data_IF_817689447265
#
_entry.id   IF_817689447265
#
_cell.length_a   1.000
_cell.length_b   1.000
_cell.length_c   1.000
_cell.angle_alpha   90.00
_cell.angle_beta   90.00
_cell.angle_gamma   90.00
#
_symmetry.space_group_name_H-M   'P 1'
#
loop_
_entity.id
_entity.type
_entity.pdbx_description
1 polymer ?
#
# COMPACT_ATOMS: atom_id res chain seq x y z
N UNK A 1 19.91 3.97 -10.46
CA UNK A 1 18.77 5.07 -11.22
C UNK A 1 17.40 4.04 -10.99
N UNK A 2 16.32 4.85 -10.82
CA UNK A 2 14.85 4.38 -10.82
C UNK A 2 14.91 4.56 -12.35
N UNK A 3 13.81 3.08 -12.92
CA UNK A 3 13.75 2.80 -14.06
C UNK A 3 12.29 3.86 -14.73
N UNK A 4 13.34 4.19 -16.08
CA UNK A 4 12.34 5.50 -16.13
C UNK A 4 11.22 5.16 -16.75
N UNK A 5 11.17 3.83 -17.60
CA UNK A 5 9.83 2.80 -17.77
C UNK A 5 8.29 2.91 -16.67
N UNK A 6 9.18 2.78 -15.62
CA UNK A 6 7.93 3.33 -14.15
C UNK A 6 7.97 4.76 -13.62
N UNK A 7 8.61 5.13 -14.41
CA UNK A 7 8.17 6.92 -14.30
C UNK A 7 7.24 7.66 -14.85
N UNK A 8 6.89 6.94 -16.11
CA UNK A 8 6.03 7.28 -17.16
C UNK A 8 4.85 7.46 -16.95
N UNK A 9 4.16 8.68 -16.97
CA UNK A 9 2.28 8.58 -17.14
C UNK A 9 1.71 7.26 -17.58
N UNK A 10 2.35 6.96 -18.32
CA UNK A 10 1.75 5.22 -18.88
C UNK A 10 3.09 4.25 -18.73
N UNK A 11 2.93 3.60 -18.32
CA UNK A 11 3.98 2.03 -18.54
C UNK A 11 4.18 1.92 -19.60
N UNK A 12 2.56 1.84 -20.29
CA UNK A 12 2.45 0.90 -22.08
C UNK A 12 2.97 -0.40 -22.09
N UNK A 13 1.88 -0.58 -23.11
CA UNK A 13 2.36 -2.38 -23.24
C UNK A 13 3.14 -2.76 -24.36
N UNK A 14 3.92 -1.90 -24.78
CA UNK A 14 5.32 -2.02 -25.82
C UNK A 14 5.56 -3.27 -24.87
N UNK A 15 6.82 -4.08 -25.49
CA UNK A 15 7.27 -5.27 -25.38
C UNK A 15 8.56 -5.01 -24.71
N UNK A 16 8.99 -3.99 -24.63
CA UNK A 16 10.40 -3.66 -23.96
C UNK A 16 9.89 -3.07 -22.13
N UNK A 17 8.65 -2.23 -22.34
CA UNK A 17 8.17 -2.05 -21.20
C UNK A 17 7.67 -3.16 -20.24
N UNK A 18 6.69 -4.04 -21.07
CA UNK A 18 6.47 -5.47 -20.28
C UNK A 18 7.47 -6.08 -19.68
N UNK A 19 8.72 -6.26 -20.68
CA UNK A 19 9.74 -6.41 -20.19
C UNK A 19 10.70 -6.05 -18.53
N UNK A 20 10.45 -5.09 -18.95
CA UNK A 20 10.90 -4.46 -17.91
C UNK A 20 10.40 -4.31 -16.59
N UNK A 21 9.22 -4.38 -16.76
CA UNK A 21 7.91 -4.83 -15.31
C UNK A 21 8.41 -5.93 -14.84
N UNK A 22 7.96 -6.85 -16.11
CA UNK A 22 8.91 -8.32 -15.79
C UNK A 22 9.45 -8.87 -15.00
N UNK A 23 10.99 -8.21 -15.39
CA UNK A 23 12.03 -8.49 -14.52
C UNK A 23 12.09 -7.68 -13.11
N UNK A 24 11.10 -6.91 -13.08
CA UNK A 24 11.07 -6.06 -11.58
C UNK A 24 10.06 -6.93 -10.35
N UNK A 25 8.92 -7.32 -11.02
CA UNK A 25 8.36 -8.00 -10.63
C UNK A 25 8.24 -9.67 -10.70
N UNK A 26 9.23 -10.06 -11.24
CA UNK A 26 9.53 -11.73 -11.03
C UNK A 26 8.51 -12.54 -11.65
N UNK A 27 7.26 -11.84 -12.87
CA UNK A 27 6.56 -12.31 -13.23
C UNK A 27 7.00 -13.07 -14.85
N UNK A 28 5.96 -13.61 -15.08
CA UNK A 28 5.64 -13.63 -17.05
C UNK A 28 4.91 -12.45 -17.51
N UNK A 29 5.67 -12.00 -18.03
CA UNK A 29 4.72 -11.18 -19.28
C UNK A 29 3.68 -11.25 -19.72
N UNK A 30 3.31 -12.77 -20.09
CA UNK A 30 1.93 -13.05 -20.12
C UNK A 30 1.29 -12.64 -19.59
N UNK A 31 1.00 -12.64 -17.74
CA UNK A 31 0.16 -12.40 -16.89
C UNK A 31 0.77 -10.62 -16.61
N UNK A 32 1.32 -10.09 -17.13
CA UNK A 32 1.26 -8.68 -16.81
C UNK A 32 0.56 -7.97 -17.70
N UNK A 33 -0.14 -7.92 -18.68
CA UNK A 33 -0.56 -7.46 -19.28
C UNK A 33 -2.36 -6.75 -18.91
N UNK A 34 -3.08 -7.26 -18.60
CA UNK A 34 -4.17 -7.08 -17.54
C UNK A 34 -3.82 -6.37 -16.55
N UNK A 35 -2.59 -6.46 -15.40
CA UNK A 35 -2.01 -5.63 -14.54
C UNK A 35 -1.42 -4.24 -15.04
N UNK A 36 -1.06 -4.15 -15.98
CA UNK A 36 -0.43 -2.83 -16.48
C UNK A 36 -1.84 -2.28 -17.31
N UNK A 37 -2.67 -3.04 -18.15
CA UNK A 37 -3.24 -2.00 -18.27
C UNK A 37 -4.59 -1.29 -17.91
N UNK A 38 -4.45 -2.06 -16.24
CA UNK A 38 -5.60 -1.57 -15.05
C UNK A 38 -4.41 -0.63 -14.69
N UNK A 39 -3.28 -0.51 -14.15
CA UNK A 39 -2.76 0.66 -13.74
C UNK A 39 -2.23 1.50 -14.70
N UNK A 40 -2.60 1.68 -16.48
CA UNK A 40 -2.91 2.87 -16.75
C UNK A 40 -3.70 3.26 -16.88
N UNK A 41 -5.37 2.42 -16.95
CA UNK A 41 -5.95 3.53 -16.65
C UNK A 41 -6.29 3.62 -15.40
N UNK A 42 -5.46 3.62 -14.27
CA UNK A 42 -5.83 4.51 -12.95
C UNK A 42 -5.51 5.55 -13.10
N UNK A 43 -6.15 6.45 -12.80
CA UNK A 43 -5.77 8.16 -12.94
C UNK A 43 -5.14 7.99 -11.00
N UNK A 44 -4.14 9.22 -11.58
CA UNK A 44 -3.56 9.46 -9.29
C UNK A 44 -2.51 8.84 -8.97
N UNK A 45 -1.23 9.54 -8.30
CA UNK A 45 -0.58 9.02 -7.88
C UNK A 45 0.39 8.64 -9.00
N UNK A 46 1.64 8.20 -8.52
CA UNK A 46 2.90 7.49 -9.03
C UNK A 46 2.50 6.01 -9.65
N UNK A 47 2.75 6.09 -11.02
CA UNK A 47 2.09 4.50 -11.29
C UNK A 47 2.95 3.78 -11.26
N UNK A 48 3.91 3.55 -10.61
CA UNK A 48 4.69 2.57 -9.75
C UNK A 48 4.15 2.21 -8.41
N UNK A 49 3.64 2.89 -7.97
CA UNK A 49 2.48 2.40 -6.78
C UNK A 49 1.64 2.02 -7.21
N UNK A 50 0.70 2.13 -8.01
CA UNK A 50 -0.55 1.78 -8.26
C UNK A 50 0.13 0.52 -8.95
N UNK A 51 0.73 -0.20 -9.77
CA UNK A 51 1.63 -1.10 -10.35
C UNK A 51 1.63 -2.34 -9.08
N UNK A 52 1.93 -1.77 -8.09
CA UNK A 52 2.59 -2.22 -6.92
C UNK A 52 1.55 -3.03 -6.03
N UNK A 53 0.65 -2.47 -6.10
CA UNK A 53 -0.91 -2.65 -5.24
C UNK A 53 -1.83 -3.56 -5.91
N UNK A 54 -1.79 -3.01 -7.37
CA UNK A 54 -2.52 -4.27 -8.57
C UNK A 54 -1.81 -5.42 -8.73
N UNK A 55 -0.49 -5.95 -8.53
CA UNK A 55 -0.24 -7.15 -8.23
C UNK A 55 -0.39 -7.51 -7.22
N UNK A 56 0.38 -6.84 -6.22
CA UNK A 56 0.13 -7.47 -4.51
C UNK A 56 -1.27 -8.14 -4.26
N UNK A 57 -2.40 -7.31 -4.63
CA UNK A 57 -3.57 -8.19 -4.67
C UNK A 57 -4.27 -9.36 -5.68
N UNK A 58 -3.85 -8.92 -6.98
CA UNK A 58 -3.77 -9.94 -7.67
C UNK A 58 -3.12 -11.33 -7.32
N UNK A 59 -2.03 -10.87 -6.74
CA UNK A 59 -0.99 -12.64 -6.97
C UNK A 59 -1.25 -12.97 -5.35
N UNK A 60 -1.72 -12.44 -4.46
CA UNK A 60 -1.91 -12.96 -2.96
C UNK A 60 -2.99 -12.86 -2.59
N UNK A 61 -3.98 -12.31 -2.99
CA UNK A 61 -5.05 -12.51 -2.80
C UNK A 61 -6.26 -12.95 -4.02
N UNK A 62 -6.03 -12.88 -5.23
CA UNK A 62 -6.71 -13.50 -6.21
C UNK A 62 -7.78 -12.12 -6.80
N UNK A 63 -7.28 -10.60 -6.58
CA UNK A 63 -8.47 -10.22 -6.61
C UNK A 63 -7.83 -9.38 -8.06
N UNK A 64 -9.07 -9.08 -9.32
CA UNK A 64 -8.91 -9.13 -10.52
C UNK A 64 -8.49 -7.51 -10.53
N UNK A 65 -7.02 -7.47 -11.79
CA UNK A 65 -6.56 -6.13 -11.35
C UNK A 65 -7.77 -5.24 -12.02
N UNK A 66 -8.44 -5.36 -12.78
CA UNK A 66 -9.36 -4.36 -13.25
C UNK A 66 -10.43 -3.82 -11.94
N UNK A 67 -10.58 -4.68 -10.69
CA UNK A 67 -11.29 -4.56 -9.28
C UNK A 67 -10.18 -3.38 -8.85
N UNK A 68 -9.08 -3.62 -8.21
CA UNK A 68 -8.10 -2.99 -7.81
C UNK A 68 -8.35 -1.80 -8.46
N UNK A 69 -8.04 -1.52 -9.62
CA UNK A 69 -8.27 -0.04 -10.62
C UNK A 69 -9.46 0.81 -10.07
N UNK A 70 -10.60 -0.24 -9.96
CA UNK A 70 -11.96 0.85 -9.61
C UNK A 70 -11.68 1.29 -8.01
N UNK A 71 -11.15 0.58 -7.26
CA UNK A 71 -10.82 0.24 -5.84
C UNK A 71 -10.02 1.99 -5.93
N UNK A 72 -8.65 1.82 -6.73
CA UNK A 72 -7.93 3.40 -6.01
C UNK A 72 -8.53 4.24 -6.70
N UNK A 73 -9.14 4.86 -7.88
CA UNK A 73 -10.06 5.21 -8.57
C UNK A 73 -11.02 5.94 -7.35
N UNK A 74 -11.35 5.18 -6.88
CA UNK A 74 -12.83 5.36 -5.86
C UNK A 74 -12.14 5.61 -4.64
N UNK A 75 -11.14 5.73 -3.97
CA UNK A 75 -10.09 5.94 -2.81
C UNK A 75 -8.64 6.51 -3.58
N UNK A 76 -8.31 7.11 -3.97
CA UNK A 76 -7.07 7.97 -4.02
C UNK A 76 -6.58 8.18 -2.90
N UNK A 77 -7.36 8.26 -1.83
CA UNK A 77 -6.53 8.83 -0.61
C UNK A 77 -5.47 7.59 -0.03
N UNK A 78 -5.66 6.13 -0.88
CA UNK A 78 -4.54 5.02 -0.68
C UNK A 78 -3.71 5.65 -1.36
N UNK A 79 -3.54 5.91 -2.50
CA UNK A 79 -2.36 6.83 -2.92
C UNK A 79 -1.66 7.96 -2.57
N UNK A 80 -2.56 8.64 -2.14
CA UNK A 80 -1.92 9.61 -1.36
C UNK A 80 -1.43 9.12 -0.25
N UNK A 81 -1.53 8.41 0.21
CA UNK A 81 -1.44 8.33 1.93
C UNK A 81 0.43 7.40 1.44
N UNK A 82 0.28 6.36 0.74
CA UNK A 82 1.18 5.77 0.37
C UNK A 82 2.12 6.69 -0.55
N UNK A 83 2.17 7.85 -0.84
CA UNK A 83 3.14 8.82 -1.72
C UNK A 83 3.45 9.28 -0.46
N UNK A 84 2.48 10.01 0.18
CA UNK A 84 3.30 10.68 2.02
C UNK A 84 4.57 9.87 2.39
N UNK A 85 4.99 8.74 1.90
CA UNK A 85 5.53 8.13 2.40
C UNK A 85 7.05 7.36 1.71
N UNK A 86 6.58 6.96 0.29
CA UNK A 86 7.61 6.25 -0.65
C UNK A 86 8.23 7.32 -1.11
N UNK A 87 7.56 8.50 -1.31
CA UNK A 87 8.19 10.10 -2.08
C UNK A 87 8.13 11.53 -0.87
N UNK A 88 8.04 10.79 0.47
CA UNK A 88 8.23 11.74 1.15
C UNK A 88 9.82 12.96 1.06
N UNK A 89 9.33 14.16 0.87
CA UNK A 89 10.71 15.58 1.24
C UNK A 89 10.04 16.26 2.28
N UNK A 90 10.68 16.41 3.21
CA UNK A 90 10.54 17.10 4.41
C UNK A 90 10.39 18.79 4.07
N UNK A 91 11.17 19.48 3.11
CA UNK A 91 11.19 20.65 2.91
C UNK A 91 11.20 20.70 1.22
N UNK A 92 10.81 22.18 0.65
CA UNK A 92 11.13 22.01 -0.60
C UNK A 92 12.85 21.84 -1.58
N UNK A 93 13.46 22.31 -0.68
CA UNK A 93 14.68 22.50 -0.34
C UNK A 93 15.71 21.16 0.00
N UNK A 94 14.79 20.20 0.75
CA UNK A 94 15.52 18.96 1.15
C UNK A 94 16.17 18.62 0.08
N UNK A 95 17.16 17.68 -0.36
CA UNK A 95 17.26 16.90 -1.18
C UNK A 95 16.51 15.29 -1.21
N UNK A 96 16.62 14.73 -1.69
CA UNK A 96 15.80 13.11 -1.74
C UNK A 96 16.01 12.30 -0.97
N UNK A 97 16.53 12.59 0.77
CA UNK A 97 16.89 11.65 1.99
C UNK A 97 15.72 11.07 1.97
N UNK A 98 15.79 9.94 1.99
CA UNK A 98 14.68 8.58 2.50
C UNK A 98 14.70 9.18 4.12
N UNK A 99 14.00 9.59 4.91
CA UNK A 99 14.10 9.38 6.28
C UNK A 99 13.99 8.41 6.81
N UNK A 100 13.23 7.28 6.52
CA UNK A 100 12.92 5.98 6.89
C UNK A 100 13.87 4.81 6.56
N UNK A 101 14.67 5.16 5.45
CA UNK A 101 16.38 4.71 5.18
C UNK A 101 15.62 3.35 4.51
N UNK A 102 14.34 3.25 4.26
CA UNK A 102 14.04 2.17 2.71
C UNK A 102 14.93 1.69 1.55
N UNK A 103 15.32 2.67 1.37
CA UNK A 103 16.19 2.66 -0.19
C UNK A 103 17.67 2.45 0.24
N UNK A 104 18.19 2.80 1.78
CA UNK A 104 19.66 2.18 1.98
C UNK A 104 20.37 1.34 1.15
N UNK A 105 21.32 1.23 0.46
CA UNK A 105 22.17 -0.26 0.19
C UNK A 105 22.19 -1.16 1.03
N UNK A 106 22.30 -0.50 3.10
CA UNK A 106 22.88 -1.21 4.02
C UNK A 106 21.40 -1.83 4.88
N UNK A 107 20.17 -1.22 4.63
CA UNK A 107 18.93 -1.50 4.50
C UNK A 107 18.48 -3.33 3.76
N UNK A 108 19.50 -4.11 4.69
CA UNK A 108 19.46 -5.40 3.94
C UNK A 108 18.04 -6.05 4.27
N UNK A 109 16.93 -5.48 4.90
CA UNK A 109 15.50 -5.65 5.18
C UNK A 109 14.71 -5.07 4.66
N UNK A 110 13.30 -5.48 4.36
CA UNK A 110 12.15 -4.86 4.55
C UNK A 110 12.20 -4.94 6.01
N UNK A 111 12.38 -4.26 6.63
CA UNK A 111 12.31 -4.22 8.00
C UNK A 111 10.41 -3.75 8.21
N UNK A 112 9.52 -4.77 9.01
CA UNK A 112 8.48 -3.86 8.73
C UNK A 112 8.37 -2.63 9.67
N UNK A 113 8.24 -1.70 9.04
CA UNK A 113 8.09 -0.44 10.01
C UNK A 113 6.35 -0.50 10.30
N UNK A 114 6.14 -1.39 10.72
CA UNK A 114 4.83 -1.37 11.75
C UNK A 114 4.48 -0.48 11.82
N UNK A 115 4.66 0.97 12.46
CA UNK A 115 3.69 2.04 12.71
C UNK A 115 3.61 2.64 11.10
N UNK A 116 4.43 2.55 10.11
CA UNK A 116 3.85 2.59 8.55
C UNK A 116 3.24 2.02 7.74
N UNK A 117 3.38 0.57 8.05
CA UNK A 117 2.71 -0.20 7.05
C UNK A 117 0.81 -0.11 7.27
N UNK A 118 0.45 -0.43 6.23
CA UNK A 118 -1.09 -0.52 5.32
C UNK A 118 -1.67 -1.45 4.68
N UNK A 119 -2.62 -2.08 5.12
CA UNK A 119 -3.05 -2.66 4.68
C UNK A 119 -4.28 -2.78 3.65
N UNK A 120 -4.58 -3.79 3.00
CA UNK A 120 -5.83 -4.42 2.54
C UNK A 120 -5.95 -5.53 2.75
N UNK A 121 -7.57 -5.80 3.37
CA UNK A 121 -7.64 -7.17 3.89
C UNK A 121 -9.24 -7.10 2.98
N UNK A 122 -8.93 -8.69 2.52
CA UNK A 122 -9.88 -8.76 1.72
C UNK A 122 -10.38 -10.39 2.73
N UNK A 123 -11.60 -9.97 2.67
CA UNK A 123 -12.87 -11.14 3.94
C UNK A 123 -13.68 -11.92 3.20
N UNK A 124 -13.31 -13.09 3.20
CA UNK A 124 -14.88 -13.87 2.76
C UNK A 124 -14.54 -13.57 1.20
N UNK A 125 -13.46 -13.28 0.70
CA UNK A 125 -13.14 -13.35 -0.86
C UNK A 125 -14.24 -12.13 -1.36
N UNK A 126 -14.49 -11.05 -0.74
CA UNK A 126 -15.66 -10.44 -1.24
C UNK A 126 -15.19 -9.12 -0.94
N UNK A 127 -15.56 -8.97 0.72
CA UNK A 127 -15.13 -7.36 1.14
C UNK A 127 -13.59 -7.08 1.78
N UNK A 128 -13.82 -5.52 1.10
CA UNK A 128 -12.29 -4.89 1.07
C UNK A 128 -12.43 -3.74 2.35
N UNK A 129 -11.56 -4.13 2.91
CA UNK A 129 -11.20 -3.10 4.11
C UNK A 129 -9.46 -2.73 3.99
N UNK A 130 -9.39 -1.15 4.01
CA UNK A 130 -8.20 -0.49 4.02
C UNK A 130 -7.88 -0.46 5.36
N UNK A 131 -6.85 -0.42 6.21
CA UNK A 131 -6.24 -0.01 7.31
C UNK A 131 -4.80 0.84 7.00
N UNK A 132 -5.26 2.00 7.70
CA UNK A 132 -4.12 2.81 7.44
C UNK A 132 -3.46 2.88 9.22
N UNK A 133 -2.47 3.04 9.11
CA UNK A 133 -2.13 3.47 10.82
C UNK A 133 -2.10 5.38 10.75
N UNK A 134 -2.30 5.35 12.07
CA UNK A 134 -3.00 6.44 12.94
C UNK A 134 -1.98 7.70 12.73
N UNK A 135 -0.46 7.03 13.09
CA UNK A 135 0.30 7.70 13.23
C UNK A 135 0.84 9.09 12.50
N UNK A 136 1.33 10.40 12.65
CA UNK A 136 1.43 11.21 11.74
C UNK A 136 2.50 11.34 11.41
N UNK A 137 2.95 10.75 10.17
CA UNK A 137 3.72 10.67 9.25
C UNK A 137 5.28 11.49 8.53
N UNK A 138 4.23 12.97 8.58
CA UNK A 138 5.22 14.06 8.13
C UNK A 138 5.77 14.28 9.51
N UNK A 139 5.13 14.76 10.56
CA UNK A 139 6.02 14.97 11.91
C UNK A 139 6.94 14.24 12.05
N UNK A 140 6.95 12.61 11.81
CA UNK A 140 7.62 11.81 12.20
C UNK A 140 9.50 12.16 11.47
N UNK A 141 8.79 11.60 9.71
CA UNK A 141 10.00 12.10 8.56
C UNK A 141 10.63 13.69 9.53
N UNK A 142 10.00 14.30 10.07
CA UNK A 142 10.42 15.51 10.22
C UNK A 142 11.50 15.34 11.48
N UNK A 143 11.19 14.67 12.18
CA UNK A 143 11.79 14.47 13.89
C UNK A 143 13.07 13.29 13.06
N UNK A 144 13.02 12.53 11.87
CA UNK A 144 14.01 11.51 11.62
C UNK A 144 15.37 12.13 10.93
N UNK A 145 15.25 13.53 10.29
CA UNK A 145 15.91 14.35 9.66
C UNK A 145 16.67 15.51 10.42
N UNK A 146 16.08 15.74 11.20
CA UNK A 146 15.91 17.47 11.83
C UNK A 146 17.37 17.12 13.24
N UNK A 147 17.03 16.02 13.46
CA UNK A 147 17.60 15.53 15.04
C UNK A 147 18.73 15.48 14.82
N UNK A 148 20.28 15.27 14.96
CA UNK A 148 21.12 14.93 14.91
C UNK A 148 21.05 13.92 15.53
N UNK A 149 22.03 12.83 14.73
CA UNK A 149 22.28 10.93 14.86
C UNK A 149 22.63 10.92 15.86
N UNK A 150 22.53 11.20 17.01
CA UNK A 150 23.31 11.01 18.77
C UNK A 150 22.37 10.60 19.58
N UNK A 151 23.21 9.60 20.02
CA UNK A 151 22.34 8.67 21.16
C UNK A 151 21.54 9.08 21.81
N UNK A 152 21.48 10.43 22.60
CA UNK A 152 21.13 11.41 23.33
C UNK A 152 20.13 12.28 22.81
N UNK A 153 19.32 12.44 21.46
CA UNK A 153 18.34 12.87 21.30
C UNK A 153 17.09 12.18 21.35
N UNK A 154 16.53 12.71 22.33
CA UNK A 154 14.92 12.13 23.06
C UNK A 154 14.13 12.16 21.98
N UNK A 155 14.24 13.23 20.62
CA UNK A 155 13.19 13.17 19.94
C UNK A 155 13.51 12.14 18.64
N UNK A 156 14.41 12.19 18.19
CA UNK A 156 15.20 11.27 17.21
C UNK A 156 14.85 10.00 18.20
N UNK A 157 15.14 9.39 19.23
CA UNK A 157 15.12 8.22 19.77
C UNK A 157 12.95 8.11 20.05
N UNK A 158 12.69 8.55 19.98
CA UNK A 158 11.08 8.57 20.26
C UNK A 158 10.38 8.17 18.58
N UNK A 159 10.87 8.85 18.10
CA UNK A 159 10.75 8.73 16.31
C UNK A 159 11.09 7.38 16.30
N UNK A 160 11.99 7.14 16.31
CA UNK A 160 12.69 5.45 16.22
C UNK A 160 11.64 4.31 16.82
N UNK A 161 11.19 4.85 18.05
CA UNK A 161 10.24 4.29 18.92
C UNK A 161 9.20 3.87 17.92
N UNK A 162 8.72 4.87 17.76
CA UNK A 162 7.30 5.29 16.97
C UNK A 162 7.22 4.28 15.77
N UNK A 163 8.08 4.30 15.44
CA UNK A 163 8.42 3.26 13.54
C UNK A 163 8.72 1.92 14.19
N UNK A 164 8.66 1.43 15.22
CA UNK A 164 8.67 0.20 15.91
C UNK A 164 7.59 -0.22 16.57
N UNK A 165 6.66 0.79 17.26
CA UNK A 165 5.46 0.40 17.77
C UNK A 165 4.72 -0.33 17.15
N UNK A 166 3.88 -1.06 18.32
CA UNK A 166 2.37 -1.35 17.39
C UNK A 166 1.05 -0.39 16.50
N UNK A 167 1.06 -0.20 15.83
CA UNK A 167 0.01 1.13 15.33
C UNK A 167 -1.06 0.55 15.84
N UNK A 168 -1.65 1.60 15.97
CA UNK A 168 -2.92 2.36 15.71
C UNK A 168 -3.88 2.24 15.11
N UNK A 169 -4.86 1.37 14.17
CA UNK A 169 -5.28 1.11 12.99
C UNK A 169 -6.46 2.32 12.41
N UNK A 170 -6.73 2.98 11.63
CA UNK A 170 -7.88 3.73 11.19
C UNK A 170 -8.37 2.42 10.38
N UNK A 171 -9.32 2.14 10.19
CA UNK A 171 -10.12 1.07 9.19
C UNK A 171 -11.30 1.85 8.56
N UNK A 172 -11.09 1.19 7.21
CA UNK A 172 -12.22 1.71 6.06
C UNK A 172 -12.62 0.61 4.98
N UNK A 173 -13.91 0.08 4.75
CA UNK A 173 -14.40 -0.67 4.53
C UNK A 173 -14.51 0.60 2.75
N UNK A 174 -13.94 -0.22 1.91
CA UNK A 174 -13.76 -0.08 0.61
C UNK A 174 -15.03 -0.04 -0.04
N UNK A 175 -15.88 -1.04 -0.16
CA UNK A 175 -16.68 -2.02 -1.14
C UNK A 175 -16.63 -3.56 -0.82
N UNK A 176 -17.26 -4.24 -1.80
CA UNK A 176 -17.28 -5.39 -2.04
C UNK A 176 -17.27 -5.77 -3.16
N UNK A 177 -16.57 -7.03 -3.96
CA UNK A 177 -17.01 -7.65 -5.15
C UNK A 177 -17.71 -8.59 -4.96
N UNK A 178 -18.22 -8.86 -6.42
CA UNK A 178 -19.62 -9.80 -7.20
C UNK A 178 -18.89 -9.84 -8.62
N UNK A 179 -18.61 -11.34 -8.21
CA UNK A 179 -17.56 -12.05 -9.17
C UNK A 179 -16.36 -10.51 -10.10
N UNK A 180 -16.74 -9.75 -11.24
CA UNK A 180 -16.22 -9.17 -11.85
C UNK A 180 -16.13 -7.52 -11.30
N UNK A 181 -17.31 -7.45 -10.59
CA UNK A 181 -17.74 -6.16 -10.24
C UNK A 181 -17.98 -5.59 -9.31
N UNK A 182 -16.84 -4.18 -8.76
CA UNK A 182 -16.88 -3.74 -7.67
C UNK A 182 -17.82 -3.03 -7.13
N UNK A 183 -18.48 -2.86 -6.08
CA UNK A 183 -19.73 -2.20 -5.34
C UNK A 183 -18.61 -1.52 -4.47
N UNK A 184 -18.53 -0.10 -4.88
CA UNK A 184 -18.02 0.95 -4.36
C UNK A 184 -18.93 1.51 -2.67
N UNK A 185 -18.33 1.30 -1.64
CA UNK A 185 -19.28 1.90 -0.26
C UNK A 185 -19.37 3.40 -0.36
N UNK A 186 -20.54 4.07 -1.07
CA UNK A 186 -20.54 5.69 -1.23
C UNK A 186 -20.49 6.47 -0.18
N UNK A 187 -20.55 5.64 1.04
CA UNK A 187 -20.69 6.32 2.91
C UNK A 187 -18.53 6.39 2.85
N UNK A 188 -18.16 7.39 2.96
CA UNK A 188 -16.92 7.56 3.64
C UNK A 188 -17.43 7.33 5.15
N UNK A 189 -17.97 6.43 5.36
CA UNK A 189 -18.37 6.46 7.18
C UNK A 189 -16.57 5.95 7.49
N UNK A 190 -15.80 6.31 8.37
CA UNK A 190 -14.75 5.90 9.36
C UNK A 190 -15.80 4.35 9.74
N UNK A 191 -15.28 3.55 9.74
CA UNK A 191 -15.82 2.05 10.15
C UNK A 191 -15.48 2.01 11.39
N UNK A 192 -16.18 3.33 12.61
CA UNK A 192 -15.89 3.32 13.96
C UNK A 192 -17.49 2.71 14.04
N UNK A 193 -17.59 1.54 14.10
CA UNK A 193 -18.74 0.46 14.50
C UNK A 193 -19.85 0.39 13.07
N UNK A 194 -19.48 0.01 12.38
CA UNK A 194 -20.20 -0.60 11.35
C UNK A 194 -20.06 -2.41 10.76
N UNK A 195 -21.12 -3.51 11.54
CA UNK A 195 -21.08 -4.64 11.03
C UNK A 195 -21.22 -5.18 9.51
N UNK A 196 -20.48 -6.13 9.03
CA UNK A 196 -20.70 -6.68 8.09
C UNK A 196 -21.37 -7.72 8.50
N UNK A 197 -23.15 -7.63 7.68
CA UNK A 197 -23.81 -9.22 8.24
C UNK A 197 -23.38 -10.47 7.23
N UNK A 198 -23.04 -11.37 7.96
CA UNK A 198 -22.67 -12.61 6.86
C UNK A 198 -23.59 -13.33 7.01
N UNK A 199 -23.83 -13.50 5.80
CA UNK A 199 -24.95 -14.48 4.36
C UNK A 199 -26.10 -14.10 5.15
N UNK A 200 -27.36 -13.53 4.81
CA UNK A 200 -28.78 -13.95 4.46
C UNK A 200 -28.83 -15.12 5.61
N UNK A 201 -29.30 -14.74 6.48
CA UNK A 201 -30.83 -14.66 6.81
C UNK A 201 -31.41 -14.12 8.49
N UNK A 202 -32.52 -13.61 8.65
CA UNK A 202 -32.50 -12.55 9.66
C UNK A 202 -32.38 -12.13 10.97
N UNK A 203 -31.47 -11.59 11.95
CA UNK A 203 -32.07 -11.34 13.22
C UNK A 203 -31.57 -9.28 13.61
N UNK A 204 -32.39 -8.84 14.25
CA UNK A 204 -32.27 -7.69 14.83
C UNK A 204 -31.11 -7.84 15.78
N UNK A 205 -29.90 -7.67 15.44
CA UNK A 205 -29.08 -6.74 16.49
C UNK A 205 -27.55 -6.20 16.00
N UNK A 206 -27.76 -4.99 16.82
CA UNK A 206 -26.46 -3.98 16.29
C UNK A 206 -25.56 -3.80 16.72
N UNK A 207 -24.50 -4.35 16.24
CA UNK A 207 -23.40 -4.00 17.18
C UNK A 207 -22.04 -5.21 17.31
N UNK A 208 -20.97 -5.49 16.60
CA UNK A 208 -19.87 -6.54 16.33
C UNK A 208 -18.88 -6.27 15.75
N UNK A 209 -17.63 -6.45 16.85
CA UNK A 209 -16.13 -5.83 16.35
C UNK A 209 -15.36 -6.53 15.07
N UNK A 210 -14.91 -5.89 14.26
CA UNK A 210 -13.63 -6.85 13.53
C UNK A 210 -12.61 -7.61 13.69
N UNK A 211 -12.89 -7.65 15.11
CA UNK A 211 -11.41 -8.13 15.66
C UNK A 211 -11.44 -10.00 15.90
N UNK A 212 -10.69 -9.87 14.61
CA UNK A 212 -10.22 -11.61 14.50
C UNK A 212 -11.41 -12.81 14.46
N UNK A 213 -12.26 -12.54 14.26
CA UNK A 213 -13.42 -13.60 13.89
C UNK A 213 -13.69 -14.54 12.77
N UNK A 214 -13.34 -13.72 11.40
CA UNK A 214 -13.75 -14.53 10.06
C UNK A 214 -12.30 -15.49 9.67
N UNK A 215 -13.27 -16.40 9.08
CA UNK A 215 -12.70 -18.00 8.91
C UNK A 215 -11.75 -17.78 7.91
N UNK A 216 -12.10 -16.91 6.95
CA UNK A 216 -11.30 -16.26 5.74
C UNK A 216 -10.40 -14.78 5.54
N UNK A 217 -9.84 -14.57 5.94
CA UNK A 217 -9.22 -13.02 5.69
C UNK A 217 -7.57 -13.23 5.48
N UNK A 218 -7.21 -12.18 4.28
CA UNK A 218 -6.49 -12.59 3.32
C UNK A 218 -5.60 -10.82 3.65
N UNK A 219 -5.07 -10.72 4.63
CA UNK A 219 -4.26 -9.26 4.85
C UNK A 219 -2.98 -9.10 4.10
N UNK A 220 -2.94 -7.80 2.89
CA UNK A 220 -2.46 -7.92 2.11
C UNK A 220 -1.33 -6.35 2.61
N UNK A 221 -0.36 -6.89 2.90
CA UNK A 221 0.50 -5.45 3.40
C UNK A 221 0.93 -4.33 1.90
N UNK A 222 0.49 -3.30 1.67
CA UNK A 222 0.54 -3.02 0.72
C UNK A 222 1.62 -1.76 0.33
N UNK A 223 1.88 -1.42 1.90
CA UNK A 223 3.42 0.07 2.29
C UNK A 223 4.56 -1.11 1.80
N UNK A 224 4.68 -2.36 2.29
CA UNK A 224 5.63 -3.27 1.96
C UNK A 224 5.54 -4.05 0.32
N UNK A 225 4.40 -4.11 -0.04
CA UNK A 225 4.64 -4.45 -1.79
C UNK A 225 5.28 -3.08 -2.27
N UNK A 226 4.94 -1.42 -2.19
CA UNK A 226 5.46 -0.95 -2.89
C UNK A 226 6.92 -0.41 -2.57
N UNK A 227 7.22 -0.79 -1.85
CA UNK A 227 9.03 -0.80 -1.05
C UNK A 227 9.55 -2.01 -1.69
N UNK A 228 9.07 -3.06 -1.54
CA UNK A 228 9.57 -4.29 -2.40
C UNK A 228 10.01 -3.91 -3.77
N UNK A 229 8.81 -3.44 -4.59
CA UNK A 229 8.81 -3.12 -5.75
C UNK A 229 10.00 -1.65 -6.43
N UNK A 230 9.59 -1.21 -5.43
CA UNK A 230 10.72 0.71 -5.75
C UNK A 230 11.92 -0.30 -5.21
N UNK A 231 12.33 -0.84 -4.20
CA UNK A 231 13.88 -1.66 -3.66
C UNK A 231 14.38 -2.42 -5.12
N UNK A 232 13.71 -3.07 -5.96
CA UNK A 232 14.11 -4.33 -6.91
C UNK A 232 14.06 -3.35 -7.76
N UNK A 233 13.05 -2.26 -8.14
CA UNK A 233 13.77 -1.33 -9.54
C UNK A 233 14.62 -0.79 -9.17
N UNK A 234 14.59 -0.19 -8.25
CA UNK A 234 16.83 0.63 -8.02
C UNK A 234 18.10 -0.59 -7.80
N UNK A 235 17.72 -1.86 -8.22
CA UNK A 235 18.62 -3.02 -7.65
C UNK A 235 19.47 -3.05 -6.65
N UNK A 236 18.37 -2.97 -5.47
CA UNK A 236 18.27 -3.21 -4.37
C UNK A 236 17.78 -4.98 -4.14
N UNK A 237 18.82 -5.41 -3.18
CA UNK A 237 18.43 -6.64 -2.73
C UNK A 237 17.13 -6.56 -1.95
N UNK A 238 16.55 -7.52 -2.38
CA UNK A 238 14.97 -7.60 -2.04
C UNK A 238 14.97 -9.41 -1.82
N UNK A 239 14.61 -10.07 -0.11
CA UNK A 239 14.01 -10.79 0.07
C UNK A 239 12.73 -11.15 -0.47
N UNK A 240 12.86 -12.54 -1.14
CA UNK A 240 11.58 -13.11 -1.60
C UNK A 240 10.79 -13.66 -0.87
#
# INVERSE_FOLDING_TARGET
MFPFSLTKAKLGLDPASLADVAAILFEDQACLEPIVEATDETDGGPKWIVLAIIHALWRKAGVAPRITSCILKAWPEILTSLEQVMCFRADAAAEETDPFQFYHPLAAHSIPVLGLDEYIDVVDNRFLVWRRPTIDRISLGKALIASPRTDNDEVYLDALRALQARPTYQSTGLGFMDGSTFFHNKCRRKFAGQTLASSVLGSDHPGLLFDNGYVCKTSINVSISVRVLKRAAQGLNVRR
#
